data_IF_356242141485
#
_entry.id   IF_356242141485
#
_cell.length_a   1.000
_cell.length_b   1.000
_cell.length_c   1.000
_cell.angle_alpha   90.00
_cell.angle_beta   90.00
_cell.angle_gamma   90.00
#
_symmetry.space_group_name_H-M   'P 1'
#
loop_
_entity.id
_entity.type
_entity.pdbx_description
1 polymer ?
#
# COMPACT_ATOMS: atom_id res chain seq x y z
N UNK A 1 -12.57 -13.65 2.77
CA UNK A 1 -11.71 -14.65 3.10
C UNK A 1 -10.60 -13.95 4.25
N UNK A 2 -10.72 -12.64 4.53
CA UNK A 2 -9.70 -12.09 5.86
C UNK A 2 -10.77 -12.16 6.89
N UNK A 3 -11.85 -11.92 6.60
CA UNK A 3 -12.40 -11.60 8.05
C UNK A 3 -12.27 -12.44 8.93
N UNK A 4 -12.01 -11.43 10.22
CA UNK A 4 -11.86 -11.91 11.22
C UNK A 4 -10.48 -12.61 11.66
N UNK A 5 -10.05 -12.55 10.65
CA UNK A 5 -8.67 -13.41 10.57
C UNK A 5 -7.20 -12.81 10.31
N UNK A 6 -6.88 -11.08 10.44
CA UNK A 6 -6.79 -10.26 10.62
C UNK A 6 -6.98 -8.74 11.22
N UNK A 7 -6.52 -8.45 11.86
CA UNK A 7 -6.86 -7.13 12.68
C UNK A 7 -7.61 -5.86 11.42
N UNK A 8 -7.94 -4.96 12.50
CA UNK A 8 -9.32 -4.36 11.56
C UNK A 8 -8.39 -3.38 10.80
N UNK A 9 -8.67 -3.33 9.31
CA UNK A 9 -8.19 -2.94 8.67
C UNK A 9 -8.81 -0.78 8.93
N UNK A 10 -7.15 -0.33 9.04
CA UNK A 10 -7.06 1.24 9.01
C UNK A 10 -6.48 1.47 8.05
N UNK A 11 -6.57 2.77 7.51
CA UNK A 11 -6.11 3.22 5.82
C UNK A 11 -5.59 4.33 6.51
N UNK A 12 -4.36 4.73 6.02
CA UNK A 12 -4.24 6.32 5.89
C UNK A 12 -4.74 6.99 4.34
N UNK A 13 -5.50 7.67 5.24
CA UNK A 13 -6.52 8.74 4.18
C UNK A 13 -5.34 9.70 3.54
N UNK A 14 -5.48 9.87 2.57
CA UNK A 14 -5.12 11.82 2.30
C UNK A 14 -6.16 12.44 2.32
N UNK A 15 -5.74 13.30 2.90
CA UNK A 15 -6.07 14.81 3.84
C UNK A 15 -7.38 15.13 2.61
N UNK A 16 -7.05 15.14 1.65
CA UNK A 16 -8.00 15.82 0.36
C UNK A 16 -9.88 14.93 1.03
N UNK A 17 -9.32 13.80 1.75
CA UNK A 17 -10.54 13.02 1.62
C UNK A 17 -11.38 13.47 3.13
N UNK A 18 -11.23 14.27 3.79
CA UNK A 18 -12.14 14.76 4.84
C UNK A 18 -13.10 15.45 3.94
N UNK A 19 -13.06 16.14 3.27
CA UNK A 19 -14.04 17.30 2.63
C UNK A 19 -15.12 16.27 2.03
N UNK A 20 -15.11 14.62 2.11
CA UNK A 20 -16.29 14.58 1.75
C UNK A 20 -17.17 13.78 2.61
N UNK A 21 -18.23 14.54 2.23
CA UNK A 21 -19.56 14.60 3.19
C UNK A 21 -19.97 12.68 3.51
N UNK A 22 -20.71 12.76 4.89
CA UNK A 22 -20.86 11.21 5.26
C UNK A 22 -19.09 10.41 6.09
N UNK A 23 -18.51 10.26 4.32
CA UNK A 23 -17.57 9.69 4.43
C UNK A 23 -16.16 9.80 5.33
N UNK A 24 -16.19 11.21 5.58
CA UNK A 24 -15.18 12.12 6.60
C UNK A 24 -15.75 11.90 8.09
N UNK A 25 -16.65 11.94 8.16
CA UNK A 25 -17.98 11.85 9.64
C UNK A 25 -17.44 10.82 10.41
N UNK A 26 -17.47 9.27 9.07
CA UNK A 26 -17.34 7.70 9.25
C UNK A 26 -15.81 7.83 9.92
N UNK A 27 -14.50 8.15 8.97
CA UNK A 27 -13.39 8.53 9.36
C UNK A 27 -12.78 8.76 10.59
N UNK A 28 -13.75 9.98 10.79
CA UNK A 28 -12.70 10.63 11.76
C UNK A 28 -13.50 10.35 13.06
N UNK A 29 -14.74 9.13 12.88
CA UNK A 29 -15.11 8.48 14.22
C UNK A 29 -14.36 7.11 14.48
N UNK A 30 -13.37 7.03 13.19
CA UNK A 30 -12.58 5.47 13.40
C UNK A 30 -10.97 5.93 13.81
N UNK A 31 -10.78 7.14 14.04
CA UNK A 31 -9.18 7.27 14.21
C UNK A 31 -8.78 7.04 13.25
N UNK A 32 -8.70 7.76 11.75
CA UNK A 32 -8.10 7.49 10.85
C UNK A 32 -6.70 8.76 10.68
N UNK A 33 -5.72 7.98 10.71
CA UNK A 33 -4.33 8.91 10.55
C UNK A 33 -4.95 9.99 9.03
N UNK A 34 -4.90 11.10 9.03
CA UNK A 34 -4.81 11.98 8.11
C UNK A 34 -3.32 12.55 7.59
N UNK A 35 -3.33 11.82 6.46
CA UNK A 35 -1.28 12.64 6.39
C UNK A 35 -1.56 13.80 4.92
N UNK A 36 -0.83 14.86 5.37
CA UNK A 36 -1.03 16.14 4.81
C UNK A 36 0.71 15.42 4.21
N UNK A 37 0.21 15.61 2.67
CA UNK A 37 1.58 15.11 1.98
C UNK A 37 2.29 16.78 1.32
N UNK A 38 3.39 17.46 1.91
CA UNK A 38 3.75 18.40 1.22
C UNK A 38 4.61 18.39 0.06
N UNK A 39 4.77 19.15 -0.79
CA UNK A 39 4.81 19.28 -2.08
C UNK A 39 7.14 19.57 -2.07
N UNK A 40 7.56 18.77 -3.10
CA UNK A 40 8.89 19.75 -2.72
C UNK A 40 9.35 20.52 -3.31
N UNK A 41 8.59 21.39 -4.06
CA UNK A 41 8.94 22.92 -3.95
C UNK A 41 7.95 23.63 -2.95
N UNK A 42 7.02 23.43 -2.34
CA UNK A 42 6.84 23.68 -0.52
C UNK A 42 7.95 23.81 0.52
N UNK A 43 8.44 22.23 0.29
CA UNK A 43 9.32 22.14 1.55
C UNK A 43 10.74 22.79 1.02
N UNK A 44 10.96 23.58 0.59
CA UNK A 44 12.00 24.09 -0.31
C UNK A 44 12.21 25.40 0.07
N UNK A 45 10.63 26.14 -0.01
CA UNK A 45 10.46 27.13 0.56
C UNK A 45 10.38 27.14 2.27
N UNK A 46 9.72 25.95 2.32
CA UNK A 46 9.43 25.76 3.65
C UNK A 46 10.28 24.61 4.70
N UNK A 47 11.14 24.83 4.42
CA UNK A 47 12.41 23.22 5.14
C UNK A 47 12.17 23.44 6.41
N UNK A 48 11.56 24.31 7.23
CA UNK A 48 10.98 23.93 8.91
C UNK A 48 9.90 22.94 9.11
N UNK A 49 9.25 22.76 7.75
CA UNK A 49 8.09 22.05 7.82
C UNK A 49 8.55 20.59 7.38
N UNK A 50 9.70 20.08 6.95
CA UNK A 50 10.01 19.04 6.80
C UNK A 50 10.17 17.77 8.08
N UNK A 51 9.54 16.91 7.68
CA UNK A 51 9.37 16.23 8.74
C UNK A 51 7.99 15.86 9.92
N UNK A 52 8.02 17.61 9.89
CA UNK A 52 6.85 17.75 10.73
C UNK A 52 5.41 16.63 10.87
N UNK A 53 5.03 16.18 9.19
CA UNK A 53 4.18 15.38 8.75
C UNK A 53 5.32 13.80 9.31
N UNK A 54 5.65 13.25 9.39
CA UNK A 54 6.27 12.04 10.09
C UNK A 54 5.99 11.94 11.65
N UNK A 55 6.14 13.29 11.92
CA UNK A 55 6.44 13.13 13.53
C UNK A 55 4.76 13.55 13.95
N UNK A 56 3.92 13.96 13.35
CA UNK A 56 2.40 14.52 13.70
C UNK A 56 2.23 12.61 13.53
N UNK A 57 2.54 11.86 12.37
CA UNK A 57 2.38 10.69 12.20
C UNK A 57 2.33 9.75 12.78
N UNK A 58 3.59 9.57 13.56
CA UNK A 58 4.29 8.50 14.71
C UNK A 58 3.03 9.40 16.20
N UNK A 59 3.15 10.60 16.29
CA UNK A 59 2.31 10.54 17.51
C UNK A 59 0.54 10.13 17.19
N UNK A 60 -0.07 10.25 16.04
CA UNK A 60 -0.80 9.52 16.13
C UNK A 60 -0.94 8.25 15.85
N UNK A 61 -0.10 7.57 15.73
CA UNK A 61 0.59 6.14 15.55
C UNK A 61 0.28 5.40 17.30
N UNK A 62 1.02 6.64 18.28
CA UNK A 62 0.83 5.89 19.86
C UNK A 62 -0.49 5.37 20.16
N UNK A 63 -1.62 5.84 19.70
CA UNK A 63 -2.56 5.15 19.69
C UNK A 63 -3.08 4.11 18.95
N UNK A 64 -1.98 3.47 18.32
CA UNK A 64 -2.45 1.81 17.98
C UNK A 64 -1.70 1.47 18.21
N UNK A 65 -0.67 1.95 19.47
CA UNK A 65 -0.31 0.76 20.43
C UNK A 65 -0.77 -0.47 20.82
N UNK A 66 -2.26 -0.36 21.46
CA UNK A 66 -2.77 -0.88 22.14
C UNK A 66 -3.86 -1.44 21.22
N UNK A 67 -4.04 -1.03 19.95
CA UNK A 67 -4.92 -1.49 19.29
C UNK A 67 -4.55 -2.36 17.76
N UNK A 68 -4.59 -3.41 17.56
CA UNK A 68 -3.83 -3.87 16.80
C UNK A 68 -4.70 -3.45 15.26
N UNK A 69 -3.98 -2.67 14.85
CA UNK A 69 -4.61 -2.40 13.10
C UNK A 69 -3.53 -2.80 11.85
N UNK A 70 -4.44 -3.16 10.51
CA UNK A 70 -4.28 -3.45 9.67
C UNK A 70 -4.11 -2.50 8.72
N UNK A 71 -2.89 -2.14 8.05
CA UNK A 71 -2.50 -1.15 6.86
C UNK A 71 -3.00 -1.93 5.49
N UNK A 72 -3.56 -1.33 4.41
CA UNK A 72 -3.49 -1.81 3.56
C UNK A 72 -3.09 -0.77 2.22
N UNK A 73 -2.33 -1.28 1.50
CA UNK A 73 -1.32 -0.56 0.77
C UNK A 73 -1.69 -1.37 -1.07
N UNK A 74 -2.37 -0.43 -2.14
CA UNK A 74 -1.84 -0.82 -3.51
C UNK A 74 -0.55 -0.07 -4.21
N UNK A 75 0.16 -0.80 -4.03
CA UNK A 75 1.44 -0.37 -4.91
C UNK A 75 1.58 0.15 -5.55
N UNK A 76 1.12 -0.48 -6.88
CA UNK A 76 0.41 0.12 -8.22
C UNK A 76 0.09 1.46 -8.09
N UNK A 77 -0.59 1.69 -7.12
CA UNK A 77 -1.37 2.90 -7.24
C UNK A 77 -2.69 3.70 -7.92
N UNK A 78 -2.53 2.64 -8.90
CA UNK A 78 -3.76 2.49 -9.83
C UNK A 78 -4.47 1.19 -10.39
N UNK A 79 -5.53 1.18 -10.74
CA UNK A 79 -6.06 -0.38 -11.54
C UNK A 79 -5.01 -0.45 -12.68
N UNK A 80 -4.23 -1.46 -12.88
CA UNK A 80 -3.95 -2.25 -14.09
C UNK A 80 -4.88 -1.70 -15.41
N UNK A 81 -4.23 -1.76 -16.50
CA UNK A 81 -4.79 -1.55 -17.79
C UNK A 81 -3.86 -1.74 -18.87
N UNK A 82 -3.85 -2.58 -19.79
CA UNK A 82 -2.75 -2.78 -20.92
C UNK A 82 -2.42 -1.11 -21.13
N UNK A 83 -3.50 -0.39 -21.24
CA UNK A 83 -2.74 1.18 -21.51
C UNK A 83 -1.39 1.50 -20.91
N UNK A 84 -2.00 1.70 -19.14
CA UNK A 84 -1.25 2.07 -18.87
C UNK A 84 0.26 1.09 -18.57
N UNK A 85 0.16 -0.27 -18.42
CA UNK A 85 1.67 -1.11 -18.52
C UNK A 85 2.30 -0.71 -19.91
N UNK A 86 1.85 -0.24 -20.91
CA UNK A 86 2.62 0.17 -22.10
C UNK A 86 2.77 1.58 -21.62
N UNK A 87 2.32 2.43 -21.66
CA UNK A 87 2.74 3.85 -21.45
C UNK A 87 4.02 4.03 -20.64
N UNK A 88 4.07 2.94 -19.23
CA UNK A 88 5.13 3.08 -17.97
C UNK A 88 6.35 1.81 -18.53
N UNK A 89 5.78 1.44 -19.94
CA UNK A 89 7.19 0.29 -19.92
C UNK A 89 7.26 -0.36 -18.87
N UNK A 90 6.38 -1.31 -18.32
CA UNK A 90 6.71 -1.96 -17.40
C UNK A 90 7.32 -3.22 -17.34
N UNK A 91 8.94 -3.55 -17.16
CA UNK A 91 9.28 -4.49 -16.98
C UNK A 91 8.74 -6.04 -16.55
N UNK A 92 7.83 -5.73 -15.94
CA UNK A 92 6.72 -7.02 -14.99
C UNK A 92 5.60 -7.40 -16.11
N UNK A 93 5.77 -8.26 -16.06
CA UNK A 93 4.48 -9.30 -17.54
C UNK A 93 3.96 -8.86 -17.15
N UNK A 94 2.91 -8.99 -15.98
CA UNK A 94 1.50 -9.35 -15.51
C UNK A 94 1.42 -7.48 -14.67
N UNK A 95 2.11 -7.23 -14.33
CA UNK A 95 2.22 -5.60 -13.34
C UNK A 95 2.87 -4.35 -13.87
N UNK A 96 1.55 -3.65 -13.50
CA UNK A 96 2.31 -1.81 -13.48
C UNK A 96 3.99 -2.10 -12.75
N UNK A 97 4.26 -0.57 -12.76
CA UNK A 97 5.64 -0.26 -11.58
C UNK A 97 5.58 0.02 -10.42
N UNK A 98 5.87 -0.72 -9.46
CA UNK A 98 5.20 -0.62 -8.08
C UNK A 98 5.76 0.66 -7.39
N UNK A 99 5.44 1.54 -6.33
CA UNK A 99 5.47 3.03 -6.21
C UNK A 99 6.23 2.72 -4.63
N UNK A 100 7.43 2.42 -4.43
CA UNK A 100 7.71 1.97 -2.90
C UNK A 100 7.25 3.30 -1.97
N UNK A 101 7.45 4.31 -2.32
CA UNK A 101 7.13 5.58 -1.34
C UNK A 101 5.93 5.72 -0.28
N UNK A 102 5.12 5.06 -0.60
CA UNK A 102 3.94 4.42 -0.01
C UNK A 102 3.56 3.32 1.24
N UNK A 103 4.90 2.32 0.95
CA UNK A 103 5.14 1.68 1.71
C UNK A 103 6.14 2.21 2.89
N UNK A 104 7.18 3.27 2.22
CA UNK A 104 7.97 3.26 2.91
C UNK A 104 7.95 4.00 3.72
N UNK A 105 6.59 5.15 3.87
CA UNK A 105 6.25 6.07 4.42
C UNK A 105 5.21 5.66 5.18
N UNK A 106 4.67 4.54 5.07
CA UNK A 106 3.78 3.91 6.09
C UNK A 106 4.98 2.68 7.26
N UNK A 107 6.11 1.96 6.82
CA UNK A 107 7.19 1.72 7.42
C UNK A 107 8.04 2.67 7.98
N UNK A 108 7.99 3.91 7.44
CA UNK A 108 8.77 5.12 8.72
C UNK A 108 8.09 5.88 10.05
N UNK A 109 6.40 5.37 9.81
CA UNK A 109 5.23 6.59 10.56
C UNK A 109 4.88 5.34 11.48
N UNK A 110 4.93 4.06 11.13
CA UNK A 110 3.91 3.19 12.28
C UNK A 110 5.35 2.51 13.20
N UNK A 111 6.66 2.31 12.88
CA UNK A 111 7.61 1.70 12.74
C UNK A 111 7.50 0.78 13.48
N UNK A 112 7.43 0.21 14.47
CA UNK A 112 7.69 -1.34 15.58
C UNK A 112 6.69 -1.50 15.61
N UNK A 113 5.62 -1.38 15.06
CA UNK A 113 4.12 -1.91 15.27
C UNK A 113 4.16 -2.35 14.04
N UNK A 114 4.35 -2.39 13.03
CA UNK A 114 4.40 -2.93 11.88
C UNK A 114 5.36 -4.31 11.53
N UNK A 115 5.17 -5.44 12.23
CA UNK A 115 6.24 -6.71 11.92
C UNK A 115 5.49 -7.87 11.01
N UNK A 116 4.29 -7.69 10.78
CA UNK A 116 3.81 -8.95 9.39
C UNK A 116 3.46 -7.57 8.60
N UNK A 117 3.78 -8.16 7.07
CA UNK A 117 3.11 -7.59 5.81
C UNK A 117 1.86 -9.52 5.42
N UNK A 118 0.94 -9.05 4.73
CA UNK A 118 0.05 -10.04 4.54
C UNK A 118 0.66 -9.41 2.27
N UNK A 119 1.59 -10.43 1.70
CA UNK A 119 1.20 -10.33 0.31
C UNK A 119 0.45 -10.63 -0.22
N UNK A 120 -0.69 -9.93 -0.34
CA UNK A 120 -1.89 -10.51 -1.44
C UNK A 120 -1.34 -10.83 -3.11
N UNK A 121 -1.58 -11.53 -3.26
CA UNK A 121 -2.09 -11.74 -5.05
C UNK A 121 -3.45 -12.25 -5.24
N UNK A 122 -3.61 -11.59 -6.35
CA UNK A 122 -4.99 -11.72 -7.06
C UNK A 122 -4.86 -11.87 -8.96
N UNK A 123 -5.26 -12.84 -9.27
CA UNK A 123 -5.26 -13.65 -10.31
C UNK A 123 -6.42 -13.73 -11.22
N UNK A 124 -6.76 -13.13 -12.03
CA UNK A 124 -7.56 -13.05 -13.26
C UNK A 124 -7.37 -14.43 -14.40
N UNK A 125 -8.23 -15.13 -14.26
CA UNK A 125 -7.50 -16.42 -15.44
C UNK A 125 -7.88 -16.02 -16.78
N UNK A 126 -9.10 -15.25 -16.75
CA UNK A 126 -9.80 -14.52 -17.76
C UNK A 126 -10.22 -13.40 -17.79
N UNK A 127 -10.82 -12.85 -18.49
CA UNK A 127 -11.45 -11.08 -18.40
C UNK A 127 -11.67 -10.61 -16.99
N UNK A 128 -11.09 -9.38 -16.27
CA UNK A 128 -10.86 -8.79 -14.81
C UNK A 128 -12.75 -8.31 -15.55
N UNK A 129 -13.56 -9.16 -14.47
CA UNK A 129 -15.46 -8.70 -14.18
C UNK A 129 -15.17 -7.55 -14.07
N UNK A 130 -16.32 -7.09 -14.99
CA UNK A 130 -16.82 -5.07 -13.87
C UNK A 130 -17.57 -5.29 -12.92
N UNK A 131 -17.54 -4.55 -12.56
CA UNK A 131 -18.48 -4.27 -10.92
C UNK A 131 -19.78 -4.95 -11.02
N UNK A 132 -20.65 -4.60 -12.08
CA UNK A 132 -21.85 -5.82 -12.48
C UNK A 132 -21.78 -6.95 -12.31
N UNK A 133 -20.79 -7.45 -12.99
CA UNK A 133 -20.14 -8.85 -13.46
C UNK A 133 -20.20 -9.55 -11.85
N UNK A 134 -19.24 -9.38 -11.59
CA UNK A 134 -19.58 -9.42 -9.92
C UNK A 134 -20.11 -9.60 -9.10
N UNK A 135 -21.27 -8.60 -8.78
CA UNK A 135 -22.57 -8.80 -8.29
C UNK A 135 -23.53 -9.62 -8.63
N UNK A 136 -23.55 -9.76 -10.23
CA UNK A 136 -23.70 -10.74 -11.00
C UNK A 136 -23.82 -12.31 -10.41
N UNK A 137 -22.47 -12.31 -9.66
CA UNK A 137 -22.06 -13.75 -10.05
C UNK A 137 -21.29 -13.77 -11.64
N UNK A 138 -21.68 -13.34 -12.05
CA UNK A 138 -20.97 -13.79 -13.53
C UNK A 138 -19.02 -13.14 -13.70
N UNK A 139 -18.73 -14.25 -13.21
CA UNK A 139 -16.86 -14.25 -13.28
C UNK A 139 -16.46 -15.06 -13.45
N UNK A 140 -15.35 -15.91 -13.79
CA UNK A 140 -14.54 -17.06 -14.29
C UNK A 140 -13.89 -16.95 -13.20
N UNK A 141 -12.82 -17.98 -13.21
CA UNK A 141 -11.73 -18.38 -12.13
C UNK A 141 -11.07 -17.54 -11.96
N UNK A 142 -11.38 -17.29 -10.32
CA UNK A 142 -10.19 -16.24 -9.87
C UNK A 142 -9.57 -17.02 -9.07
N UNK A 143 -7.88 -16.74 -9.06
CA UNK A 143 -6.80 -17.58 -7.81
C UNK A 143 -6.42 -16.31 -7.00
N UNK A 144 -6.53 -16.56 -5.65
CA UNK A 144 -6.21 -15.57 -4.53
C UNK A 144 -5.32 -16.50 -3.94
N UNK A 145 -3.70 -16.12 -4.28
CA UNK A 145 -2.87 -16.13 -3.36
C UNK A 145 -2.29 -15.20 -2.14
N UNK A 146 -2.20 -15.81 -0.92
CA UNK A 146 -2.01 -14.99 0.62
C UNK A 146 -0.76 -15.22 0.97
N UNK A 147 0.55 -14.73 1.10
CA UNK A 147 1.18 -14.81 1.73
C UNK A 147 1.78 -14.21 2.92
N UNK A 148 1.93 -15.02 4.00
CA UNK A 148 2.32 -14.09 5.70
C UNK A 148 3.68 -13.55 5.85
N UNK A 149 4.16 -12.96 5.60
CA UNK A 149 5.98 -12.30 5.78
C UNK A 149 6.26 -11.57 6.73
N UNK A 150 7.47 -11.83 7.65
CA UNK A 150 8.21 -10.80 8.41
C UNK A 150 8.18 -9.75 7.55
N UNK A 151 8.18 -7.94 8.53
CA UNK A 151 9.02 -7.25 7.81
C UNK A 151 10.32 -7.43 8.65
N UNK A 152 11.20 -7.04 8.02
CA UNK A 152 12.88 -7.13 8.78
C UNK A 152 12.77 -5.69 9.48
N UNK A 153 13.65 -5.83 10.44
CA UNK A 153 13.56 -4.11 11.26
C UNK A 153 14.50 -3.35 10.69
N UNK A 154 15.15 -3.72 9.99
CA UNK A 154 16.02 -2.85 8.91
C UNK A 154 14.95 -1.75 8.25
N UNK A 155 13.92 -1.71 8.38
CA UNK A 155 13.19 -1.49 7.32
C UNK A 155 11.86 -0.46 8.11
N UNK A 156 11.89 -0.72 9.84
CA UNK A 156 10.85 -0.25 10.71
C UNK A 156 11.49 1.49 11.23
N UNK A 157 10.39 2.24 11.03
CA UNK A 157 10.74 3.68 11.91
C UNK A 157 11.87 4.60 11.18
N UNK A 158 11.91 4.24 9.77
CA UNK A 158 13.00 4.80 9.08
C UNK A 158 12.37 6.21 8.32
N UNK A 159 12.99 7.45 7.94
CA UNK A 159 12.88 8.02 7.19
C UNK A 159 12.77 8.03 5.68
N UNK A 160 11.87 7.37 5.02
CA UNK A 160 11.95 7.30 3.70
C UNK A 160 11.74 8.81 2.87
N UNK A 161 11.56 9.80 2.90
CA UNK A 161 11.97 11.06 2.63
C UNK A 161 13.25 11.75 2.78
N UNK A 162 13.70 11.78 4.24
CA UNK A 162 15.37 12.39 4.06
C UNK A 162 16.59 11.41 4.26
N UNK A 163 15.99 10.27 4.23
CA UNK A 163 16.79 8.98 4.24
C UNK A 163 17.32 8.36 2.89
N UNK A 164 18.43 9.03 2.26
CA UNK A 164 18.63 8.10 0.33
C UNK A 164 18.95 6.79 0.36
N UNK A 165 19.49 6.40 1.33
CA UNK A 165 20.07 5.22 1.50
C UNK A 165 19.01 4.04 2.06
N UNK A 166 18.01 4.25 3.03
CA UNK A 166 17.07 3.72 2.88
C UNK A 166 15.72 3.77 2.15
N UNK A 167 16.12 5.01 0.96
CA UNK A 167 15.03 5.36 0.01
C UNK A 167 15.36 4.27 -0.99
N UNK A 168 16.50 3.87 -1.43
CA UNK A 168 16.99 2.85 -2.00
C UNK A 168 16.76 1.24 -1.56
N UNK A 169 17.14 0.98 -0.67
CA UNK A 169 16.78 -0.02 0.07
C UNK A 169 15.67 -0.93 -0.32
N UNK A 170 13.92 0.38 0.09
CA UNK A 170 13.33 0.08 0.18
C UNK A 170 12.28 -0.43 -1.41
N UNK A 171 13.38 0.75 -1.69
CA UNK A 171 12.66 0.46 -3.55
C UNK A 171 13.44 -1.22 -4.19
N UNK A 172 14.29 -1.55 -3.67
CA UNK A 172 14.77 -2.31 -3.93
C UNK A 172 13.90 -3.90 -3.82
N UNK A 173 13.74 -3.47 -1.99
CA UNK A 173 12.76 -4.81 -1.35
C UNK A 173 11.63 -4.64 -2.17
N UNK A 174 11.13 -4.07 -2.69
CA UNK A 174 9.59 -3.78 -3.41
C UNK A 174 9.76 -4.33 -4.81
N UNK A 175 10.96 -3.69 -5.10
CA UNK A 175 11.42 -4.49 -6.86
C UNK A 175 11.18 -6.37 -6.72
N UNK A 176 11.79 -6.69 -5.80
CA UNK A 176 12.02 -8.69 -5.41
C UNK A 176 10.50 -8.76 -4.80
N UNK A 177 10.17 -7.85 -4.06
CA UNK A 177 8.45 -8.38 -4.17
C UNK A 177 7.59 -8.71 -5.03
N UNK A 178 8.04 -7.19 -6.03
CA UNK A 178 6.76 -7.46 -7.58
C UNK A 178 7.93 -8.47 -8.40
N UNK A 179 9.17 -8.65 -8.67
CA UNK A 179 9.72 -10.23 -9.32
C UNK A 179 9.17 -11.40 -9.01
N UNK A 180 9.07 -11.83 -7.70
CA UNK A 180 8.26 -12.75 -6.77
C UNK A 180 6.99 -12.61 -7.86
N UNK A 181 6.25 -11.65 -7.23
CA UNK A 181 4.56 -11.78 -7.45
C UNK A 181 4.67 -12.02 -8.89
N UNK A 182 5.21 -11.27 -10.27
CA UNK A 182 4.77 -11.75 -11.49
C UNK A 182 5.42 -12.75 -11.79
N UNK A 183 6.49 -13.37 -11.10
CA UNK A 183 6.67 -15.29 -11.72
C UNK A 183 5.42 -16.20 -11.14
N UNK A 184 4.73 -15.43 -9.62
CA UNK A 184 3.90 -16.01 -8.96
C UNK A 184 2.71 -16.29 -9.79
N UNK A 185 2.38 -15.09 -10.79
CA UNK A 185 1.13 -14.69 -11.47
C UNK A 185 1.98 -16.00 -12.66
N UNK A 186 2.53 -15.78 -13.54
CA UNK A 186 2.53 -16.96 -14.15
C UNK A 186 2.51 -18.17 -13.88
N UNK A 187 3.07 -19.03 -12.99
CA UNK A 187 2.88 -20.36 -12.33
C UNK A 187 1.43 -20.54 -11.91
N UNK A 188 0.67 -19.60 -11.22
CA UNK A 188 -0.56 -19.78 -11.29
C UNK A 188 -1.71 -20.00 -12.61
N UNK A 189 -1.19 -19.20 -13.73
CA UNK A 189 -1.59 -19.37 -14.82
C UNK A 189 -1.15 -20.57 -15.48
N UNK A 190 -0.34 -21.00 -15.86
CA UNK A 190 0.08 -22.16 -16.10
C UNK A 190 -0.24 -23.42 -15.15
N UNK A 191 -0.71 -23.04 -14.71
CA UNK A 191 -1.07 -24.69 -13.51
C UNK A 191 -2.63 -25.19 -13.57
N UNK A 192 -3.06 -24.97 -14.87
CA UNK A 192 -4.71 -24.83 -15.85
C UNK A 192 -4.47 -25.71 -16.67
#
# INVERSE_FOLDING_TARGET
>A
LLNRRIPMLKFFLKQQLIWVPVIGLCWWALDFPFMKRYSRAYLEKHPEKRGEDLKATQKACEKFRDVPVSVFNFMEGTRFTDAKHKQQKSSFQHLLKPRAGGVGFVLGAMGQQLRTMLNITIVYHEKVPSFWDFLCGRGDKISVNIEKQSIADTYLGRDYSNDEVFREQCQNWVNDLWTRKDHLIVSIKNEQ
#
